data_IF_591781540939
#
_entry.id   IF_591781540939
#
_cell.length_a   1.000
_cell.length_b   1.000
_cell.length_c   1.000
_cell.angle_alpha   90.00
_cell.angle_beta   90.00
_cell.angle_gamma   90.00
#
_symmetry.space_group_name_H-M   'P 1'
#
loop_
_entity.id
_entity.type
_entity.pdbx_description
1 polymer ?
#
# COMPACT_ATOMS: atom_id res chain seq x y z
N UNK A 1 -7.96 7.58 -2.89
CA UNK A 1 -7.12 7.90 -1.84
C UNK A 1 -8.34 7.53 -0.26
N UNK A 2 -9.27 7.54 -0.43
CA UNK A 2 -10.53 7.52 0.36
C UNK A 2 -10.51 5.38 1.19
N UNK A 3 -9.95 4.77 0.73
CA UNK A 3 -9.92 3.56 1.26
C UNK A 3 -8.64 3.89 2.32
N UNK A 4 -7.43 4.34 2.15
CA UNK A 4 -5.83 4.61 2.70
C UNK A 4 -6.93 5.61 4.05
N UNK A 5 -7.10 6.48 4.27
CA UNK A 5 -7.76 7.46 4.97
C UNK A 5 -8.56 6.33 5.96
N UNK A 6 -9.91 5.41 5.21
CA UNK A 6 -10.31 4.42 5.82
C UNK A 6 -9.50 3.92 7.13
N UNK A 7 -8.35 3.32 6.23
CA UNK A 7 -7.72 2.37 7.24
C UNK A 7 -6.68 3.27 8.67
N UNK A 8 -6.60 4.24 8.04
CA UNK A 8 -5.44 5.08 8.80
C UNK A 8 -6.51 5.95 10.15
N UNK A 9 -7.41 5.61 9.59
CA UNK A 9 -8.66 6.33 11.18
C UNK A 9 -9.16 4.88 11.79
N UNK A 10 -8.98 4.12 11.10
CA UNK A 10 -9.47 2.80 11.98
C UNK A 10 -8.67 1.93 12.56
N UNK A 11 -6.76 2.53 12.70
CA UNK A 11 -6.08 2.50 13.65
C UNK A 11 -5.45 3.64 14.25
N UNK A 12 -6.38 4.65 13.93
CA UNK A 12 -5.79 6.00 14.79
C UNK A 12 -4.49 6.25 14.12
N UNK A 13 -4.03 6.47 13.83
CA UNK A 13 -2.55 6.43 12.60
C UNK A 13 -2.36 8.13 13.18
N UNK A 14 -1.30 8.30 13.38
CA UNK A 14 -0.83 9.66 13.82
C UNK A 14 0.90 9.63 12.69
N UNK A 15 1.00 10.91 12.68
CA UNK A 15 2.41 11.17 11.94
C UNK A 15 4.00 10.46 12.72
N UNK A 16 3.29 10.12 13.49
CA UNK A 16 4.95 9.20 14.52
C UNK A 16 4.45 8.08 14.80
N UNK A 17 3.17 7.25 14.47
CA UNK A 17 2.98 6.09 14.78
C UNK A 17 4.16 5.02 13.96
N UNK A 18 4.53 4.04 15.19
CA UNK A 18 5.54 3.16 14.86
C UNK A 18 4.56 1.86 14.52
N UNK A 19 5.22 0.91 14.00
CA UNK A 19 5.39 -0.32 13.76
C UNK A 19 4.79 -1.14 15.09
N UNK A 20 5.50 -0.98 16.19
CA UNK A 20 4.68 -1.03 17.52
C UNK A 20 3.65 -1.12 17.77
N UNK A 21 3.51 0.36 17.93
CA UNK A 21 1.67 0.85 17.91
C UNK A 21 0.98 0.19 17.04
N UNK A 22 1.50 0.13 15.37
CA UNK A 22 0.33 -0.16 14.89
C UNK A 22 -0.02 -2.53 14.95
N UNK A 23 0.64 -2.64 15.67
CA UNK A 23 0.81 -3.92 15.99
C UNK A 23 -0.04 -4.48 17.10
N UNK A 24 0.28 -3.10 18.44
CA UNK A 24 -0.45 -3.20 19.51
C UNK A 24 -2.03 -2.76 18.98
N UNK A 25 -2.71 -2.28 18.61
CA UNK A 25 -3.95 -1.61 17.96
C UNK A 25 -4.49 -2.71 17.19
N UNK A 26 -3.68 -3.48 16.29
CA UNK A 26 -3.96 -4.58 15.28
C UNK A 26 -3.99 -5.58 16.33
N UNK A 27 -3.57 -6.01 17.24
CA UNK A 27 -4.04 -6.97 18.28
C UNK A 27 -5.39 -6.84 19.18
N UNK A 28 -5.82 -5.58 19.63
CA UNK A 28 -6.91 -4.97 20.23
C UNK A 28 -7.63 -5.42 19.46
N UNK A 29 -7.93 -5.05 18.04
CA UNK A 29 -8.90 -5.00 17.36
C UNK A 29 -9.38 -6.07 16.79
N UNK A 30 -8.16 -6.95 16.25
CA UNK A 30 -8.49 -8.67 16.03
C UNK A 30 -9.61 -9.34 17.63
N UNK A 31 -8.69 -8.75 18.81
CA UNK A 31 -9.61 -9.71 19.84
C UNK A 31 -11.05 -8.92 20.29
N UNK A 32 -11.11 -7.34 19.66
CA UNK A 32 -12.56 -7.00 19.81
C UNK A 32 -13.21 -7.60 18.37
N UNK A 33 -13.29 -7.92 17.64
CA UNK A 33 -14.23 -8.72 16.14
C UNK A 33 -13.76 -9.82 16.03
N UNK A 34 -12.89 -10.62 16.65
CA UNK A 34 -12.78 -12.14 16.44
C UNK A 34 -14.09 -12.64 16.11
N UNK A 35 -13.98 -13.33 15.29
CA UNK A 35 -15.62 -14.71 14.58
C UNK A 35 -15.64 -15.21 15.99
N UNK A 36 -14.96 -15.90 16.51
CA UNK A 36 -15.20 -16.55 17.89
C UNK A 36 -16.00 -15.83 19.12
N UNK A 37 -16.08 -14.61 19.40
CA UNK A 37 -17.11 -13.98 20.31
C UNK A 37 -18.35 -14.02 19.89
N UNK A 38 -18.40 -14.72 18.75
CA UNK A 38 -19.52 -14.55 18.08
C UNK A 38 -20.43 -16.38 17.39
N UNK A 39 -20.37 -17.13 18.68
CA UNK A 39 -20.32 -18.30 18.42
C UNK A 39 -21.50 -18.98 18.06
N UNK A 40 -22.23 -17.69 18.20
CA UNK A 40 -24.00 -18.09 18.03
C UNK A 40 -24.60 -17.90 16.09
N UNK A 41 -23.68 -17.36 15.92
CA UNK A 41 -24.05 -16.89 14.20
C UNK A 41 -24.71 -15.59 13.75
N UNK A 42 -25.41 -15.33 12.83
CA UNK A 42 -26.05 -14.42 12.46
C UNK A 42 -25.49 -13.04 11.60
N UNK A 43 -26.44 -12.10 12.12
CA UNK A 43 -26.03 -10.91 11.90
C UNK A 43 -24.28 -10.60 11.99
N UNK A 44 -24.30 -10.42 13.40
CA UNK A 44 -23.31 -9.69 14.34
C UNK A 44 -21.89 -10.85 14.10
N UNK A 45 -21.97 -12.00 13.64
CA UNK A 45 -20.73 -12.88 13.15
C UNK A 45 -20.72 -12.55 11.90
N UNK A 46 -21.69 -12.45 10.92
CA UNK A 46 -21.37 -11.68 9.47
C UNK A 46 -20.90 -10.52 9.39
N UNK A 47 -20.93 -9.73 10.51
CA UNK A 47 -20.29 -8.47 10.64
C UNK A 47 -18.99 -8.32 11.02
N UNK A 48 -18.29 -9.40 12.35
CA UNK A 48 -17.53 -9.61 12.64
C UNK A 48 -16.45 -10.16 12.03
N UNK A 49 -16.95 -11.14 10.83
CA UNK A 49 -15.91 -11.72 9.73
C UNK A 49 -15.78 -10.79 9.04
N UNK A 50 -16.99 -9.75 8.60
CA UNK A 50 -16.46 -8.66 7.43
C UNK A 50 -15.22 -7.60 7.93
N UNK A 51 -15.39 -7.14 9.47
CA UNK A 51 -14.52 -6.27 10.15
C UNK A 51 -13.37 -7.22 10.46
N UNK A 52 -12.84 -8.36 10.48
CA UNK A 52 -11.93 -9.15 10.92
C UNK A 52 -11.18 -9.01 9.49
N UNK A 53 -11.62 -9.17 8.55
CA UNK A 53 -10.82 -9.01 7.25
C UNK A 53 -10.32 -7.85 6.72
N UNK A 54 -11.17 -6.32 7.40
CA UNK A 54 -10.86 -5.31 6.93
C UNK A 54 -10.03 -5.08 7.99
N UNK A 55 -9.52 -5.18 8.96
CA UNK A 55 -8.39 -5.06 10.10
C UNK A 55 -7.29 -5.65 9.93
N UNK A 56 -7.47 -7.01 9.04
CA UNK A 56 -6.44 -7.68 8.66
C UNK A 56 -5.74 -7.08 7.20
N UNK A 57 -6.48 -6.27 6.47
CA UNK A 57 -6.11 -5.78 5.02
C UNK A 57 -5.26 -4.54 5.72
N UNK A 58 -6.55 -3.33 6.26
CA UNK A 58 -5.86 -2.60 7.01
C UNK A 58 -4.46 -2.38 7.53
N UNK A 59 -4.12 -3.68 8.41
CA UNK A 59 -2.58 -4.13 8.83
C UNK A 59 -1.62 -3.90 7.93
N UNK A 60 -1.60 -5.59 6.99
CA UNK A 60 -0.64 -4.96 6.46
C UNK A 60 -0.93 -4.07 5.22
N UNK A 61 -1.79 -3.11 5.03
CA UNK A 61 -1.55 -2.11 3.99
C UNK A 61 -0.72 -1.01 4.77
N UNK A 62 -0.89 -0.57 6.36
CA UNK A 62 -0.48 0.25 6.72
C UNK A 62 1.54 -0.57 7.24
N UNK A 63 1.44 -1.19 7.64
CA UNK A 63 2.50 -1.90 7.75
C UNK A 63 3.45 -1.62 6.42
N UNK A 64 2.77 -1.69 5.17
CA UNK A 64 3.77 -1.85 4.56
C UNK A 64 4.03 0.01 3.94
N UNK A 65 3.24 0.94 4.44
CA UNK A 65 3.62 1.83 4.26
C UNK A 65 4.06 2.85 5.22
N UNK A 66 4.32 2.19 6.26
CA UNK A 66 5.12 2.77 7.30
C UNK A 66 6.33 3.39 7.29
N UNK A 67 6.66 4.80 7.87
CA UNK A 67 8.14 5.28 7.84
C UNK A 67 9.34 3.94 8.12
N UNK A 68 9.07 3.24 8.90
CA UNK A 68 10.06 2.20 9.38
C UNK A 68 10.45 1.15 8.19
N UNK A 69 9.10 0.81 7.97
CA UNK A 69 9.24 -0.10 6.65
C UNK A 69 9.98 0.41 5.30
N UNK A 70 9.58 1.65 4.76
CA UNK A 70 10.47 2.66 3.80
C UNK A 70 11.69 2.78 4.13
N UNK A 71 12.36 2.96 5.62
CA UNK A 71 13.37 3.18 5.88
C UNK A 71 13.94 1.79 5.35
N UNK A 72 14.26 0.72 6.33
CA UNK A 72 14.36 -0.57 5.80
C UNK A 72 14.66 -0.92 4.48
N UNK A 73 13.49 -0.51 3.33
CA UNK A 73 13.11 -0.98 1.76
C UNK A 73 13.87 0.38 1.00
N UNK A 74 14.23 1.58 1.39
CA UNK A 74 14.67 2.32 0.88
C UNK A 74 15.85 2.38 -0.22
N UNK A 75 16.98 1.62 0.10
CA UNK A 75 17.75 1.50 -0.42
C UNK A 75 17.69 0.57 -1.78
N UNK A 76 16.80 -0.79 -1.75
CA UNK A 76 16.35 -1.35 -3.05
C UNK A 76 15.20 -0.64 -3.64
N UNK A 77 14.53 0.37 -3.19
CA UNK A 77 13.79 0.93 -3.96
C UNK A 77 14.85 1.79 -4.47
N UNK A 78 15.63 2.58 -3.75
CA UNK A 78 16.74 3.55 -4.88
C UNK A 78 17.16 3.00 -6.12
N UNK A 79 17.64 1.33 -5.76
CA UNK A 79 18.64 1.05 -6.76
C UNK A 79 17.39 0.71 -8.04
N UNK A 80 16.12 0.39 -7.92
CA UNK A 80 15.28 -0.01 -8.85
C UNK A 80 15.07 1.31 -9.50
N UNK A 81 14.77 2.14 -8.95
CA UNK A 81 14.22 3.27 -9.29
C UNK A 81 14.97 4.06 -10.01
N UNK A 82 16.20 4.25 -9.72
CA UNK A 82 17.67 4.84 -10.51
C UNK A 82 18.11 3.86 -11.56
N UNK A 83 18.41 2.69 -11.47
CA UNK A 83 19.13 2.11 -12.39
C UNK A 83 18.42 1.11 -12.80
N UNK A 84 17.19 0.04 -12.52
CA UNK A 84 16.31 -0.83 -13.09
C UNK A 84 15.34 0.47 -14.28
N UNK A 85 15.17 -0.27 -15.67
CA UNK A 85 14.03 0.71 -16.55
C UNK A 85 12.36 -0.31 -16.28
N UNK A 86 12.00 0.69 -16.89
CA UNK A 86 10.46 0.45 -16.58
C UNK A 86 9.99 -0.55 -17.86
N UNK A 87 9.45 -1.92 -17.30
CA UNK A 87 8.53 -2.90 -18.20
C UNK A 87 7.29 -2.30 -18.31
N UNK A 88 6.51 -2.35 -17.67
CA UNK A 88 4.84 -1.66 -17.77
C UNK A 88 4.19 -0.90 -17.18
N UNK A 89 2.94 -0.60 -17.27
CA UNK A 89 2.50 0.98 -16.06
C UNK A 89 1.03 0.05 -16.90
N UNK A 90 0.29 0.42 -15.37
CA UNK A 90 -1.40 0.17 -15.13
C UNK A 90 -1.71 0.82 -14.75
N UNK A 91 -2.84 1.49 -14.73
CA UNK A 91 -3.52 2.95 -13.84
C UNK A 91 -4.73 2.75 -13.69
N UNK A 92 -5.22 2.65 -12.37
CA UNK A 92 -6.98 2.24 -11.93
C UNK A 92 -6.78 3.11 -11.37
N UNK A 93 -8.14 4.43 -10.88
CA UNK A 93 -8.44 5.04 -9.89
C UNK A 93 -7.39 6.14 -9.86
N UNK A 94 -6.86 6.30 -8.64
CA UNK A 94 -5.84 6.83 -8.51
C UNK A 94 -4.40 5.99 -8.06
N UNK A 95 -4.72 4.73 -8.50
CA UNK A 95 -3.54 4.09 -8.53
C UNK A 95 -2.45 3.56 -9.86
N UNK A 96 -1.31 4.19 -9.64
CA UNK A 96 -0.34 3.33 -10.63
C UNK A 96 0.10 2.54 -10.03
N UNK A 97 0.57 1.17 -11.16
CA UNK A 97 1.54 0.15 -10.91
C UNK A 97 2.46 0.36 -11.90
N UNK A 98 3.97 0.31 -11.43
CA UNK A 98 4.83 0.29 -12.50
C UNK A 98 5.63 -0.72 -12.27
N UNK A 99 5.56 -2.13 -13.39
CA UNK A 99 6.61 -2.87 -13.14
C UNK A 99 8.06 -2.40 -13.87
N UNK A 100 9.16 -3.26 -13.02
CA UNK A 100 10.32 -2.57 -13.35
C UNK A 100 10.92 -3.53 -14.11
N UNK A 101 12.53 -3.87 -15.01
CA UNK A 101 12.75 -4.56 -15.57
C UNK A 101 13.41 -5.64 -14.95
N UNK A 102 13.84 -5.38 -13.41
CA UNK A 102 14.38 -6.18 -12.39
C UNK A 102 13.50 -7.23 -11.59
N UNK A 103 11.74 -7.15 -12.37
CA UNK A 103 11.16 -8.43 -11.91
C UNK A 103 10.42 -7.80 -10.45
N UNK A 104 10.40 -6.37 -10.33
CA UNK A 104 10.01 -5.50 -8.65
C UNK A 104 8.70 -5.32 -9.49
N UNK A 105 7.45 -4.58 -9.10
CA UNK A 105 6.44 -4.01 -9.05
C UNK A 105 5.90 -3.21 -7.83
N UNK A 106 6.24 -1.44 -8.20
CA UNK A 106 5.71 -0.89 -6.93
C UNK A 106 4.28 -0.10 -7.24
N UNK A 107 3.61 0.20 -6.45
CA UNK A 107 2.51 0.67 -6.91
C UNK A 107 2.40 2.09 -5.72
N UNK A 108 2.03 2.88 -6.42
CA UNK A 108 1.99 4.63 -6.42
C UNK A 108 0.48 4.67 -6.08
N UNK A 109 0.18 5.78 -4.75
CA UNK A 109 -1.07 5.86 -4.73
C UNK A 109 -0.92 7.82 -5.22
N UNK A 110 -2.46 7.91 -5.02
CA UNK A 110 -2.57 9.17 -5.50
C UNK A 110 -2.25 10.05 -7.46
N UNK A 111 -2.02 9.17 -7.93
CA UNK A 111 -1.88 9.68 -8.93
C UNK A 111 -3.21 9.80 -9.84
N UNK A 112 -3.53 10.92 -10.83
CA UNK A 112 -4.09 11.24 -11.26
C UNK A 112 -4.40 10.50 -12.75
N UNK A 113 -5.62 10.45 -13.45
CA UNK A 113 -5.29 10.22 -14.32
C UNK A 113 -4.59 11.07 -16.29
N UNK A 114 -4.75 12.71 -15.12
CA UNK A 114 -3.81 13.26 -16.09
C UNK A 114 -2.04 13.07 -15.88
N UNK A 115 -2.04 12.62 -14.52
CA UNK A 115 -0.51 12.61 -14.62
C UNK A 115 -0.25 11.34 -15.45
N UNK A 116 -1.26 10.23 -14.99
CA UNK A 116 -0.80 8.94 -15.86
C UNK A 116 -1.14 9.48 -17.51
N UNK A 117 -1.62 10.17 -18.39
CA UNK A 117 -1.42 10.52 -19.27
C UNK A 117 -0.42 10.81 -20.16
N UNK A 118 -0.08 11.83 -18.88
CA UNK A 118 1.31 12.54 -19.04
C UNK A 118 2.48 11.48 -19.18
N UNK A 119 2.81 11.01 -18.42
CA UNK A 119 3.52 9.45 -18.47
C UNK A 119 3.59 8.40 -19.60
N UNK A 120 2.55 8.20 -20.21
CA UNK A 120 1.93 7.23 -20.96
C UNK A 120 2.37 8.07 -22.74
N UNK A 121 2.02 9.31 -22.77
CA UNK A 121 2.67 9.89 -24.31
C UNK A 121 4.05 10.76 -23.74
N UNK A 122 4.68 10.74 -23.12
CA UNK A 122 6.25 11.15 -22.68
C UNK A 122 6.90 10.06 -24.18
N UNK A 123 7.80 10.73 -24.47
CA UNK A 123 8.64 10.47 -25.18
C UNK A 123 9.78 10.04 -24.40
N UNK A 124 10.05 9.87 -23.20
CA UNK A 124 11.07 9.54 -22.48
C UNK A 124 10.02 9.30 -21.22
N UNK A 125 9.20 8.13 -20.84
CA UNK A 125 8.45 8.00 -20.12
C UNK A 125 9.13 7.96 -18.60
N UNK A 126 10.17 6.36 -18.66
CA UNK A 126 10.97 6.50 -17.54
C UNK A 126 11.96 7.98 -16.82
N UNK A 127 11.80 8.75 -17.60
CA UNK A 127 12.81 10.11 -16.85
C UNK A 127 11.36 11.01 -16.44
N UNK A 128 10.22 11.03 -17.08
CA UNK A 128 9.41 11.59 -16.74
C UNK A 128 8.76 11.28 -15.41
N UNK A 129 8.54 9.51 -15.57
CA UNK A 129 8.33 9.09 -13.85
C UNK A 129 9.50 9.19 -12.66
N UNK A 130 10.81 9.62 -13.14
CA UNK A 130 12.22 9.49 -12.18
C UNK A 130 11.45 11.04 -11.66
N UNK A 131 11.05 12.37 -12.58
CA UNK A 131 10.83 13.38 -11.82
C UNK A 131 9.83 13.55 -11.31
N UNK A 132 8.78 12.97 -11.63
CA UNK A 132 7.36 13.33 -11.18
C UNK A 132 6.94 12.59 -10.48
N UNK A 133 6.91 11.21 -10.31
CA UNK A 133 6.35 10.41 -10.04
C UNK A 133 7.05 9.48 -8.42
N UNK A 134 7.99 9.23 -9.32
CA UNK A 134 9.05 8.33 -7.95
C UNK A 134 9.69 8.95 -6.41
N UNK A 135 9.59 10.40 -6.56
CA UNK A 135 9.64 10.78 -5.37
C UNK A 135 8.52 12.14 -4.92
N UNK A 136 7.45 11.86 -5.61
CA UNK A 136 6.55 12.54 -5.37
C UNK A 136 5.22 11.64 -4.67
N UNK A 137 4.84 10.84 -4.81
CA UNK A 137 4.07 10.01 -4.50
C UNK A 137 4.02 8.93 -3.52
N UNK A 138 3.34 8.78 -2.67
CA UNK A 138 2.74 7.86 -1.79
C UNK A 138 3.31 6.41 -2.31
N UNK A 139 4.32 5.56 -2.25
CA UNK A 139 4.69 4.24 -2.55
C UNK A 139 4.70 3.16 -1.47
N UNK A 140 4.64 1.77 -2.16
CA UNK A 140 4.98 0.90 -1.93
C UNK A 140 5.07 -0.40 -2.56
N UNK A 141 5.95 -1.47 -2.10
CA UNK A 141 6.13 -2.75 -3.15
C UNK A 141 5.09 -2.99 -3.62
N UNK A 142 4.78 -4.21 -4.38
CA UNK A 142 3.88 -4.97 -4.87
C UNK A 142 3.48 -5.77 -3.88
N UNK A 143 2.37 -6.32 -3.39
CA UNK A 143 1.72 -7.40 -2.79
C UNK A 143 2.22 -8.47 -4.00
N UNK A 144 2.32 -8.58 -4.66
CA UNK A 144 2.50 -9.75 -5.81
C UNK A 144 3.54 -10.42 -5.80
N UNK A 145 4.76 -9.75 -5.66
CA UNK A 145 5.94 -9.30 -5.69
C UNK A 145 6.07 -9.98 -4.25
N UNK A 146 5.87 -9.70 -2.94
CA UNK A 146 6.16 -10.43 -1.85
C UNK A 146 5.26 -12.01 -1.83
N UNK A 147 4.48 -12.55 -2.29
CA UNK A 147 3.91 -13.77 -2.67
C UNK A 147 4.83 -14.87 -3.34
N UNK A 148 5.69 -14.22 -4.45
CA UNK A 148 6.22 -14.77 -5.52
C UNK A 148 8.12 -14.97 -4.74
N UNK A 149 7.98 -14.28 -3.28
CA UNK A 149 9.35 -14.36 -2.95
C UNK A 149 8.91 -15.90 -1.64
#
# INVERSE_FOLDING_TARGET
MKRINQYKKLFNVQADTDLKQLKTTYRGLVKEWHPDKFPQGGDKATEAEIKSTEIIDAYHFLVSIAPETKAANLEEYRITATESGIADFKHKGLLLEVSFLDGTTYEYFGVSKNIYSKLVNSDKPYRFAKRNIFNTFLYRKSKKDLQLA
#
